data_IF_236901393791
#
_entry.id   IF_236901393791
#
_cell.length_a   1.000
_cell.length_b   1.000
_cell.length_c   1.000
_cell.angle_alpha   90.00
_cell.angle_beta   90.00
_cell.angle_gamma   90.00
#
_symmetry.space_group_name_H-M   'P 1'
#
loop_
_entity.id
_entity.type
_entity.pdbx_description
1 polymer ?
#
# COMPACT_ATOMS: atom_id res chain seq x y z
N UNK A 1 -6.94 -6.34 -9.71
CA UNK A 1 -5.63 -6.28 -10.45
C UNK A 1 -4.87 -7.59 -8.77
N UNK A 2 -3.97 -7.65 -9.71
CA UNK A 2 -3.04 -8.13 -8.52
C UNK A 2 -1.37 -9.05 -9.69
N UNK A 3 -0.55 -8.90 -8.95
CA UNK A 3 0.75 -9.60 -9.57
C UNK A 3 0.55 -11.57 -10.09
N UNK A 4 0.78 -11.02 -11.12
CA UNK A 4 0.93 -12.38 -11.86
C UNK A 4 2.29 -13.62 -10.91
N UNK A 5 3.08 -12.97 -10.20
CA UNK A 5 3.84 -13.84 -9.17
C UNK A 5 3.68 -13.13 -8.17
N UNK A 6 3.54 -14.09 -6.63
CA UNK A 6 3.53 -13.25 -5.80
C UNK A 6 4.95 -12.53 -4.86
N UNK A 7 5.25 -11.90 -4.54
CA UNK A 7 6.17 -11.47 -3.60
C UNK A 7 6.68 -12.22 -2.29
N UNK A 8 7.52 -13.19 -2.52
CA UNK A 8 7.92 -14.28 -2.06
C UNK A 8 9.11 -13.86 -0.99
N UNK A 9 9.16 -12.50 -0.37
CA UNK A 9 10.86 -12.41 0.38
C UNK A 9 10.19 -12.08 1.63
N UNK A 10 10.97 -12.93 2.49
CA UNK A 10 10.93 -12.81 4.15
C UNK A 10 11.70 -11.74 4.70
N UNK A 11 12.28 -10.95 3.78
CA UNK A 11 13.51 -10.06 4.49
C UNK A 11 12.61 -8.21 4.49
N UNK A 12 10.91 -8.75 3.39
CA UNK A 12 10.53 -7.69 3.30
C UNK A 12 9.30 -7.16 3.66
N UNK A 13 8.98 -7.23 4.92
CA UNK A 13 7.61 -6.78 6.04
C UNK A 13 6.62 -5.93 4.74
N UNK A 14 5.32 -6.64 5.28
CA UNK A 14 4.56 -6.03 4.64
C UNK A 14 4.31 -4.06 5.53
N UNK A 15 4.12 -3.36 5.00
CA UNK A 15 4.17 -1.83 5.34
C UNK A 15 2.13 -1.24 5.77
N UNK A 16 2.22 -1.16 7.39
CA UNK A 16 0.83 -1.36 7.67
C UNK A 16 -0.03 0.09 7.07
N UNK A 17 -0.88 -0.31 6.89
CA UNK A 17 -2.01 0.67 6.68
C UNK A 17 -2.74 1.35 7.59
N UNK A 18 -2.63 2.64 7.73
CA UNK A 18 -3.35 3.78 8.83
C UNK A 18 -4.48 4.54 8.50
N UNK A 19 -5.19 4.93 9.14
CA UNK A 19 -5.92 6.06 9.14
C UNK A 19 -5.39 7.55 8.19
N UNK A 20 -5.88 8.30 7.99
CA UNK A 20 -5.55 10.24 7.42
C UNK A 20 -5.27 10.44 8.67
N UNK A 21 -3.63 10.94 8.42
CA UNK A 21 -3.10 12.04 9.93
C UNK A 21 -4.09 13.19 9.74
N UNK A 22 -3.79 14.04 10.91
CA UNK A 22 -4.49 15.28 11.06
C UNK A 22 -4.33 16.29 10.15
N UNK A 23 -4.89 17.33 10.11
CA UNK A 23 -4.41 18.32 9.81
C UNK A 23 -3.44 19.11 10.15
N UNK A 24 -2.20 19.60 9.02
CA UNK A 24 -0.70 19.72 9.98
C UNK A 24 0.09 18.77 10.25
N UNK A 25 -0.03 17.59 10.03
CA UNK A 25 0.95 16.61 10.50
C UNK A 25 1.60 16.55 9.24
N UNK A 26 3.19 16.28 9.63
CA UNK A 26 3.77 15.92 8.56
C UNK A 26 3.67 14.55 8.16
N UNK A 27 3.83 14.63 6.81
CA UNK A 27 3.70 13.48 6.01
C UNK A 27 4.86 13.31 4.72
N UNK A 28 5.02 12.16 4.62
CA UNK A 28 6.48 11.84 2.90
C UNK A 28 5.51 11.24 1.88
N UNK A 29 6.47 11.43 0.75
CA UNK A 29 5.86 10.91 -0.16
C UNK A 29 7.23 9.78 -0.70
N UNK A 30 6.63 8.94 -1.35
CA UNK A 30 8.12 8.29 -2.13
C UNK A 30 7.64 7.80 -3.61
N UNK A 31 8.21 8.86 -4.60
CA UNK A 31 7.67 8.70 -6.35
C UNK A 31 8.82 8.70 -6.73
N UNK A 32 8.10 8.48 -8.75
CA UNK A 32 8.55 8.39 -9.45
C UNK A 32 8.22 9.61 -10.20
N UNK A 33 8.74 10.47 -11.32
CA UNK A 33 8.32 11.38 -11.88
C UNK A 33 8.68 11.88 -13.27
N UNK A 34 8.36 12.23 -14.03
CA UNK A 34 9.14 12.59 -15.58
C UNK A 34 10.35 13.06 -15.44
N UNK A 35 10.55 13.77 -14.56
CA UNK A 35 12.38 14.31 -14.53
C UNK A 35 12.95 13.39 -13.66
N UNK A 36 12.59 12.53 -12.87
CA UNK A 36 13.13 12.04 -11.89
C UNK A 36 12.65 10.01 -11.68
N UNK A 37 13.02 9.85 -13.25
CA UNK A 37 12.67 8.32 -13.43
C UNK A 37 13.45 7.27 -13.76
N UNK A 38 14.84 7.48 -13.38
CA UNK A 38 15.69 6.93 -12.80
C UNK A 38 15.82 6.45 -11.22
N UNK A 39 15.06 6.48 -10.45
CA UNK A 39 15.47 6.00 -9.16
C UNK A 39 14.20 7.00 -8.52
N UNK A 40 13.82 6.47 -7.10
CA UNK A 40 12.93 6.90 -6.40
C UNK A 40 13.15 8.28 -5.82
N UNK A 41 12.01 9.35 -5.92
CA UNK A 41 12.17 10.67 -5.04
C UNK A 41 11.53 10.44 -3.40
N UNK A 42 12.46 11.15 -2.84
CA UNK A 42 12.02 10.80 -1.38
C UNK A 42 11.41 12.38 -0.97
N UNK A 43 10.53 12.56 -0.27
CA UNK A 43 10.20 14.33 0.29
C UNK A 43 9.88 13.84 1.66
N UNK A 44 9.93 14.09 2.42
CA UNK A 44 9.48 13.60 3.57
C UNK A 44 9.25 14.55 4.80
N UNK A 45 9.09 15.93 4.41
CA UNK A 45 8.61 17.74 4.77
C UNK A 45 7.53 17.71 3.94
N UNK A 46 6.38 16.90 4.01
CA UNK A 46 5.26 17.78 3.20
C UNK A 46 4.15 17.53 4.24
N UNK A 47 2.84 18.57 4.39
CA UNK A 47 2.00 18.88 5.61
C UNK A 47 0.45 18.44 4.92
N UNK A 48 -0.13 17.27 5.40
CA UNK A 48 -1.50 17.29 5.44
C UNK A 48 -2.31 18.66 5.19
N UNK A 49 -2.70 18.85 4.28
CA UNK A 49 -3.09 20.53 4.18
C UNK A 49 -4.70 20.15 4.54
N UNK A 50 -5.22 19.27 3.92
CA UNK A 50 -6.94 19.45 4.05
C UNK A 50 -7.12 17.66 3.81
N UNK A 51 -8.62 17.47 4.49
CA UNK A 51 -9.49 16.65 4.37
C UNK A 51 -10.52 16.53 3.92
N UNK A 52 -10.99 15.91 2.73
CA UNK A 52 -12.66 15.77 1.86
C UNK A 52 -13.04 14.78 1.55
N UNK A 53 -13.94 13.74 2.47
CA UNK A 53 -14.72 12.97 1.61
C UNK A 53 -13.27 11.75 1.21
N UNK A 54 -12.45 11.57 2.44
CA UNK A 54 -11.49 10.51 2.33
C UNK A 54 -10.41 10.93 1.09
N UNK A 55 -10.44 12.14 0.77
CA UNK A 55 -9.24 12.39 0.02
C UNK A 55 -8.37 13.12 1.16
N UNK A 56 -6.71 13.07 0.48
CA UNK A 56 -5.67 14.11 0.99
C UNK A 56 -5.85 15.34 0.35
N UNK A 57 -5.87 15.99 1.12
CA UNK A 57 -4.95 17.01 0.41
C UNK A 57 -3.53 17.57 0.98
N UNK A 58 -2.29 17.42 0.03
CA UNK A 58 -1.14 17.51 0.85
C UNK A 58 -0.65 18.39 -0.02
N UNK A 59 0.65 19.45 0.60
CA UNK A 59 1.70 20.46 0.32
C UNK A 59 3.02 19.70 -0.41
N UNK A 60 2.68 18.37 -0.78
CA UNK A 60 4.04 17.73 -1.32
C UNK A 60 3.66 18.02 -3.02
N UNK A 61 5.26 18.42 -3.07
CA UNK A 61 5.52 18.37 -4.51
C UNK A 61 5.84 17.44 -5.71
N UNK A 62 4.54 16.86 -6.52
CA UNK A 62 4.26 15.83 -7.16
C UNK A 62 3.79 16.39 -8.55
N UNK A 63 4.61 15.24 -9.57
CA UNK A 63 4.51 15.51 -11.35
C UNK A 63 3.64 14.63 -11.97
N UNK A 64 3.86 14.50 -13.58
CA UNK A 64 3.62 13.65 -13.91
C UNK A 64 4.05 12.01 -13.89
N UNK A 65 3.78 11.04 -13.20
CA UNK A 65 4.31 9.76 -13.07
C UNK A 65 4.13 9.68 -11.38
N UNK A 66 4.15 10.47 -10.79
CA UNK A 66 4.13 10.34 -9.23
C UNK A 66 2.84 9.49 -9.15
N UNK A 67 1.58 9.64 -10.03
CA UNK A 67 0.03 8.47 -9.57
C UNK A 67 0.40 7.55 -9.32
N UNK A 68 -0.17 6.68 -8.00
CA UNK A 68 -0.07 5.14 -7.44
C UNK A 68 1.26 5.51 -6.50
N UNK A 69 1.90 6.58 -6.05
CA UNK A 69 2.96 6.67 -5.14
C UNK A 69 2.55 6.78 -3.75
N UNK A 70 2.61 6.14 -3.01
CA UNK A 70 2.72 5.72 -1.91
C UNK A 70 2.82 6.89 -0.96
N UNK A 71 2.10 7.62 0.14
CA UNK A 71 1.78 8.43 1.27
C UNK A 71 2.07 7.66 2.34
N UNK A 72 3.46 8.39 3.28
CA UNK A 72 3.32 8.21 4.58
C UNK A 72 3.27 9.18 5.76
N UNK A 73 3.07 8.54 6.89
CA UNK A 73 2.47 9.15 8.49
C UNK A 73 3.30 8.24 9.30
N UNK A 74 4.41 9.52 10.36
CA UNK A 74 4.15 8.57 11.21
C UNK A 74 3.06 8.58 12.04
N UNK A 75 3.21 7.58 12.89
CA UNK A 75 2.31 7.39 13.94
C UNK A 75 3.01 6.73 15.43
N UNK A 76 1.98 7.03 16.38
CA UNK A 76 2.49 5.84 17.67
C UNK A 76 2.78 4.66 17.47
N UNK A 77 2.67 3.70 15.85
CA UNK A 77 3.02 2.16 16.09
C UNK A 77 4.09 2.07 15.13
N UNK A 78 4.69 3.79 14.53
CA UNK A 78 6.02 3.49 13.45
C UNK A 78 4.83 4.28 12.33
N UNK A 79 5.76 3.92 10.99
CA UNK A 79 5.73 4.62 10.09
C UNK A 79 4.47 3.68 9.05
N UNK A 80 3.06 4.29 8.50
CA UNK A 80 2.30 3.72 7.77
C UNK A 80 1.57 3.98 6.89
N UNK A 81 1.24 3.81 5.70
CA UNK A 81 0.55 3.86 4.49
C UNK A 81 -0.77 4.73 5.04
N UNK A 82 -0.93 5.93 4.52
CA UNK A 82 -2.03 6.99 4.93
C UNK A 82 -2.80 6.95 3.55
N UNK A 83 -2.54 7.19 2.25
CA UNK A 83 -2.70 7.37 1.31
C UNK A 83 -2.27 6.55 -0.22
N UNK A 84 -2.88 7.29 -1.43
CA UNK A 84 -2.21 6.96 -2.57
C UNK A 84 -1.80 8.52 -3.35
N UNK A 85 -0.84 8.63 -3.97
CA UNK A 85 -1.27 10.20 -4.85
C UNK A 85 -2.04 9.43 -6.11
N UNK A 86 -2.96 10.38 -6.23
CA UNK A 86 -4.27 10.60 -7.45
C UNK A 86 -3.82 11.42 -8.35
N UNK A 87 -4.05 12.86 -8.37
CA UNK A 87 -4.16 13.74 -8.55
C UNK A 87 -3.19 14.94 -8.32
N UNK A 88 -2.53 15.70 -9.23
CA UNK A 88 -2.72 17.11 -8.92
C UNK A 88 -3.59 18.36 -8.88
N UNK A 89 -3.69 19.29 -8.07
CA UNK A 89 -4.94 20.47 -7.93
C UNK A 89 -4.41 21.75 -7.53
N UNK A 90 -5.09 23.05 -7.71
CA UNK A 90 -4.89 24.20 -7.40
C UNK A 90 -5.97 24.46 -5.97
N UNK A 91 -5.12 24.44 -4.80
CA UNK A 91 -5.95 25.53 -3.47
C UNK A 91 -6.29 26.32 -3.39
N UNK A 92 -6.43 27.89 -3.59
CA UNK A 92 -6.04 29.09 -3.26
C UNK A 92 -5.29 29.79 -4.13
N UNK A 93 -4.88 29.38 -5.57
CA UNK A 93 -3.60 29.72 -6.42
C UNK A 93 -1.84 29.14 -5.94
N UNK A 94 -2.90 27.70 -4.76
CA UNK A 94 -0.93 26.67 -4.81
C UNK A 94 -1.50 25.56 -5.11
N UNK A 95 -0.11 25.21 -5.53
CA UNK A 95 -0.60 23.92 -6.20
C UNK A 95 -0.23 23.26 -4.87
N UNK A 96 -1.29 21.61 -5.07
CA UNK A 96 -1.51 20.80 -4.08
C UNK A 96 -1.35 19.34 -4.17
N UNK A 97 -1.22 18.51 -4.20
CA UNK A 97 -1.34 17.02 -4.26
C UNK A 97 -2.26 16.45 -3.72
N UNK A 98 -2.95 15.35 -4.20
CA UNK A 98 -4.36 14.95 -3.74
C UNK A 98 -4.14 13.46 -3.48
N UNK A 99 -4.64 12.53 -2.55
CA UNK A 99 -4.53 11.40 -2.73
C UNK A 99 -5.66 10.37 -2.17
N UNK A 100 -5.76 9.39 -2.30
CA UNK A 100 -7.32 8.62 -2.16
C UNK A 100 -6.90 7.42 -0.95
N UNK A 101 -7.77 8.06 0.25
CA UNK A 101 -7.70 7.07 1.59
C UNK A 101 -7.38 5.76 0.98
N UNK A 102 -6.36 5.26 1.74
CA UNK A 102 -5.88 3.67 1.36
C UNK A 102 -6.83 2.45 2.26
N UNK A 103 -6.74 2.85 3.68
CA UNK A 103 -7.41 1.83 4.78
C UNK A 103 -8.75 1.03 4.55
N UNK A 104 -9.90 2.38 3.89
CA UNK A 104 -10.86 1.42 3.82
C UNK A 104 -11.00 0.43 2.71
N UNK A 105 -10.49 1.44 1.37
CA UNK A 105 -10.53 0.49 -0.05
C UNK A 105 -9.41 -1.10 0.05
N UNK A 106 -8.80 -1.00 0.36
CA UNK A 106 -7.23 -2.07 0.72
C UNK A 106 -7.76 -3.19 1.73
N UNK A 107 -8.47 -2.54 3.10
CA UNK A 107 -9.49 -3.73 3.72
C UNK A 107 -10.10 -4.38 3.22
N UNK A 108 -11.14 -4.40 2.10
CA UNK A 108 -11.86 -4.58 1.78
C UNK A 108 -11.66 -5.25 0.59
N UNK A 109 -10.67 -4.80 0.07
CA UNK A 109 -10.23 -5.85 -1.32
C UNK A 109 -9.34 -6.97 -0.36
N UNK A 110 -8.48 -6.83 0.49
CA UNK A 110 -7.89 -8.13 1.19
C UNK A 110 -8.89 -9.09 1.65
N UNK A 111 -9.99 -8.54 2.20
CA UNK A 111 -11.15 -9.60 2.64
C UNK A 111 -11.63 -9.89 1.39
N UNK A 112 -11.87 -9.89 0.37
CA UNK A 112 -11.90 -10.00 -0.86
C UNK A 112 -11.04 -11.50 -1.54
N UNK A 113 -9.88 -10.65 -1.64
CA UNK A 113 -8.88 -11.73 -2.10
C UNK A 113 -8.64 -12.44 -1.56
N UNK A 114 -8.85 -12.96 0.32
CA UNK A 114 -8.17 -13.73 1.18
C UNK A 114 -8.75 -15.15 0.57
N UNK A 115 -8.41 -16.43 0.36
CA UNK A 115 -8.49 -17.33 -0.08
C UNK A 115 -10.05 -17.58 0.40
N UNK A 116 -10.71 -18.05 -0.15
CA UNK A 116 -12.05 -18.74 0.61
C UNK A 116 -11.90 -20.10 1.31
N UNK A 117 -11.49 -20.63 2.21
CA UNK A 117 -11.84 -21.37 2.94
C UNK A 117 -11.70 -22.71 2.01
N UNK A 118 -11.88 -23.26 0.72
CA UNK A 118 -11.86 -23.85 -0.23
C UNK A 118 -10.55 -24.74 -0.46
N UNK A 119 -9.23 -24.76 0.63
CA UNK A 119 -8.28 -25.00 0.77
C UNK A 119 -7.58 -26.07 1.72
N UNK A 120 -8.97 -25.90 2.66
CA UNK A 120 -8.84 -27.01 3.78
C UNK A 120 -9.66 -27.82 3.59
N UNK A 121 -9.71 -28.37 2.04
CA UNK A 121 -9.87 -29.94 1.98
C UNK A 121 -9.21 -30.94 0.82
N UNK A 122 -7.92 -31.08 1.59
CA UNK A 122 -7.12 -32.15 1.10
C UNK A 122 -6.37 -32.84 2.32
N UNK A 123 -6.80 -32.58 3.91
CA UNK A 123 -6.31 -32.79 4.83
C UNK A 123 -7.20 -34.47 5.21
N UNK A 124 -7.23 -35.03 4.68
CA UNK A 124 -8.08 -36.29 4.84
C UNK A 124 -8.17 -37.61 3.77
N UNK A 125 -7.13 -37.78 2.62
CA UNK A 125 -7.21 -39.14 1.91
C UNK A 125 -5.68 -39.44 2.34
N UNK A 126 -5.72 -40.23 3.11
CA UNK A 126 -5.20 -41.39 3.64
C UNK A 126 -4.87 -42.27 2.24
N UNK A 127 -4.28 -42.33 1.63
CA UNK A 127 -3.52 -43.35 0.35
C UNK A 127 -2.69 -44.53 1.72
N UNK A 128 -3.75 -45.32 2.06
CA UNK A 128 -3.31 -46.66 2.59
C UNK A 128 -2.38 -47.53 0.72
N UNK A 129 -1.13 -46.86 0.45
CA UNK A 129 -0.26 -47.73 -0.32
C UNK A 129 1.22 -47.96 0.44
N UNK A 130 0.78 -48.80 1.72
CA UNK A 130 2.30 -49.41 2.20
C UNK A 130 3.42 -49.85 0.92
N UNK A 131 4.35 -49.88 1.00
CA UNK A 131 5.55 -50.72 0.39
C UNK A 131 5.92 -51.81 1.24
N UNK A 132 5.46 -52.91 0.34
CA UNK A 132 6.19 -54.52 1.11
C UNK A 132 7.73 -54.63 1.02
N UNK A 133 8.59 -54.41 2.52
CA UNK A 133 9.79 -54.74 2.11
C UNK A 133 9.91 -56.60 2.19
N UNK A 134 10.74 -56.74 1.24
CA UNK A 134 11.09 -57.85 1.61
C UNK A 134 12.35 -58.00 2.47
N UNK A 135 13.01 -58.99 3.29
CA UNK A 135 14.13 -59.29 4.01
C UNK A 135 14.50 -60.80 3.34
N UNK A 136 15.66 -60.50 3.10
CA UNK A 136 16.53 -61.98 3.67
C UNK A 136 16.77 -62.15 4.82
#
# INVERSE_FOLDING_TARGET
MRLETPIRNPNVTPMNLTELPKIGSNIGVVSYAKSRMEGPSVQSRCLAAAQLNNVLVMTCDVDFGASGSPVFATTNNGIGIVSVVSAMADMDGRPVSLGASVNPVVTDLLAKLSPTDELRSDTGRRRNTGAKFQRP
#
